data_IF_975852662169
#
_entry.id   IF_975852662169
#
_cell.length_a   1.000
_cell.length_b   1.000
_cell.length_c   1.000
_cell.angle_alpha   90.00
_cell.angle_beta   90.00
_cell.angle_gamma   90.00
#
_symmetry.space_group_name_H-M   'P 1'
#
loop_
_entity.id
_entity.type
_entity.pdbx_description
1 polymer ?
#
# COMPACT_ATOMS: atom_id res chain seq x y z
N UNK A 1 -20.40 23.45 43.81
CA UNK A 1 -20.67 22.13 43.62
C UNK A 1 -20.32 22.19 42.09
N UNK A 2 -19.14 21.52 42.16
CA UNK A 2 -18.14 21.53 40.55
C UNK A 2 -18.64 20.16 39.81
N UNK A 3 -19.87 20.64 38.96
CA UNK A 3 -19.58 19.73 37.98
C UNK A 3 -18.53 19.29 37.07
N UNK A 4 -17.88 17.86 37.62
CA UNK A 4 -16.73 17.44 37.02
C UNK A 4 -17.20 16.61 35.21
N UNK A 5 -16.90 17.37 34.40
CA UNK A 5 -17.24 16.63 33.00
C UNK A 5 -16.68 15.83 32.73
N UNK A 6 -17.45 14.91 32.75
CA UNK A 6 -16.63 13.52 32.76
C UNK A 6 -15.77 13.35 30.93
N UNK A 7 -14.83 13.47 30.64
CA UNK A 7 -14.23 13.33 29.70
C UNK A 7 -14.70 12.35 28.93
N UNK A 8 -15.75 12.19 27.82
CA UNK A 8 -16.15 11.43 26.78
C UNK A 8 -14.90 10.12 26.86
N UNK A 9 -15.29 8.82 26.94
CA UNK A 9 -13.88 7.86 26.24
C UNK A 9 -13.68 8.19 25.21
N UNK A 10 -12.00 8.16 25.63
CA UNK A 10 -11.48 8.05 23.66
C UNK A 10 -11.98 7.47 23.00
N UNK A 11 -12.99 7.40 22.16
CA UNK A 11 -13.20 5.98 21.14
C UNK A 11 -12.48 5.98 20.15
N UNK A 12 -11.14 5.65 20.25
CA UNK A 12 -10.13 4.61 20.19
C UNK A 12 -10.59 4.05 18.94
N UNK A 13 -10.42 3.57 17.82
CA UNK A 13 -10.73 2.28 17.07
C UNK A 13 -9.64 1.16 17.52
N UNK A 14 -10.09 -0.03 17.98
CA UNK A 14 -9.96 -1.03 18.85
C UNK A 14 -9.45 -2.23 17.33
N UNK A 15 -7.88 -2.16 17.57
CA UNK A 15 -7.09 -3.19 16.87
C UNK A 15 -6.41 -3.70 17.35
N UNK A 16 -6.25 -5.29 17.10
CA UNK A 16 -5.61 -6.66 17.44
C UNK A 16 -4.85 -6.05 18.25
N UNK A 17 -4.75 -7.32 19.37
CA UNK A 17 -3.78 -7.51 19.75
C UNK A 17 -3.47 -5.89 21.22
N UNK A 18 -4.83 -5.28 21.09
CA UNK A 18 -4.53 -4.38 21.78
C UNK A 18 -3.45 -3.41 21.39
N UNK A 19 -3.45 -3.41 19.96
CA UNK A 19 -2.07 -1.97 19.51
C UNK A 19 -3.49 -1.04 19.31
N UNK A 20 -2.53 0.05 19.06
CA UNK A 20 -3.21 1.74 18.91
C UNK A 20 -3.05 2.11 17.36
N UNK A 21 -2.35 1.82 16.91
CA UNK A 21 -2.67 1.64 15.16
C UNK A 21 -2.52 0.61 14.26
N UNK A 22 -2.60 0.35 13.28
CA UNK A 22 -2.25 -0.34 11.95
C UNK A 22 -1.17 0.29 11.38
N UNK A 23 -0.30 -0.11 10.53
CA UNK A 23 0.53 -0.10 9.80
C UNK A 23 0.76 -1.22 8.85
N UNK A 24 0.71 -0.90 7.16
CA UNK A 24 0.87 -2.14 6.06
C UNK A 24 1.96 -1.35 5.61
N UNK A 25 2.89 -1.80 5.63
CA UNK A 25 4.07 -2.11 4.15
C UNK A 25 3.94 -2.54 2.86
N UNK A 26 4.15 -1.71 2.17
CA UNK A 26 3.52 -1.79 0.76
C UNK A 26 4.51 -1.38 -0.12
N UNK A 27 4.86 -2.35 -1.21
CA UNK A 27 6.33 -2.56 -2.22
C UNK A 27 5.76 -2.42 -3.14
N UNK A 28 5.83 -1.60 -4.20
CA UNK A 28 5.64 -1.26 -6.01
C UNK A 28 6.54 -1.93 -6.70
N UNK A 29 6.05 -1.79 -7.99
CA UNK A 29 6.93 -2.06 -9.21
C UNK A 29 7.03 -3.33 -9.42
N UNK A 30 7.41 -4.41 -8.33
CA UNK A 30 8.02 -5.73 -8.43
C UNK A 30 9.35 -5.93 -8.95
N UNK A 31 10.35 -5.11 -8.38
CA UNK A 31 11.36 -4.89 -8.53
C UNK A 31 12.36 -6.53 -7.66
N UNK A 32 13.31 -6.94 -8.61
CA UNK A 32 14.50 -7.99 -7.72
C UNK A 32 15.09 -7.79 -6.28
N UNK A 33 14.94 -6.57 -5.92
CA UNK A 33 15.56 -6.21 -4.55
C UNK A 33 14.47 -6.21 -3.61
N UNK A 34 13.16 -6.45 -4.37
CA UNK A 34 12.18 -6.52 -3.14
C UNK A 34 12.09 -8.25 -2.55
N UNK A 35 12.75 -8.94 -3.85
CA UNK A 35 12.81 -10.61 -3.67
C UNK A 35 14.31 -10.64 -2.77
N UNK A 36 15.09 -10.38 -2.79
CA UNK A 36 16.90 -10.12 -2.67
C UNK A 36 17.29 -9.53 -1.10
N UNK A 37 16.10 -8.50 -0.84
CA UNK A 37 16.77 -7.52 -0.18
C UNK A 37 15.68 -7.30 1.06
N UNK A 38 14.38 -6.85 0.77
CA UNK A 38 13.32 -6.63 1.73
C UNK A 38 12.61 -8.21 2.24
N UNK A 39 12.21 -9.32 1.44
CA UNK A 39 11.69 -10.29 1.93
C UNK A 39 12.53 -11.16 2.96
N UNK A 40 13.90 -11.17 3.11
CA UNK A 40 14.32 -11.99 4.28
C UNK A 40 14.47 -10.82 4.97
N UNK A 41 14.52 -9.37 5.45
CA UNK A 41 14.09 -8.81 6.69
C UNK A 41 12.93 -8.89 6.71
N UNK A 42 11.87 -8.90 5.76
CA UNK A 42 10.74 -9.13 6.81
C UNK A 42 10.60 -10.69 7.50
N UNK A 43 11.07 -11.66 6.77
CA UNK A 43 10.95 -12.76 7.36
C UNK A 43 11.10 -12.90 8.54
N UNK A 44 12.86 -12.01 9.13
CA UNK A 44 13.61 -12.29 10.09
C UNK A 44 12.81 -11.12 11.38
N UNK A 45 11.99 -10.43 11.01
CA UNK A 45 11.34 -9.02 12.01
C UNK A 45 9.92 -10.19 11.95
N UNK A 46 9.53 -10.78 11.34
CA UNK A 46 7.79 -11.44 11.65
C UNK A 46 6.88 -10.86 10.37
N UNK A 47 7.25 -9.76 10.03
CA UNK A 47 6.27 -8.99 8.87
C UNK A 47 5.75 -9.51 8.08
N UNK A 48 4.40 -9.30 7.74
CA UNK A 48 3.90 -9.30 6.22
C UNK A 48 3.29 -7.97 5.75
N UNK A 49 3.61 -8.37 4.66
CA UNK A 49 3.88 -6.80 3.31
C UNK A 49 2.62 -6.90 2.46
N UNK A 50 2.38 -5.99 1.79
CA UNK A 50 1.81 -5.85 0.26
C UNK A 50 2.57 -5.86 -0.71
N UNK A 51 2.49 -6.49 -1.71
CA UNK A 51 3.32 -6.03 -3.02
C UNK A 51 2.39 -6.00 -4.25
N UNK A 52 2.58 -4.81 -4.52
CA UNK A 52 1.72 -4.16 -5.38
C UNK A 52 2.88 -4.16 -7.07
N UNK A 53 2.39 -5.38 -7.36
CA UNK A 53 3.22 -6.06 -9.20
C UNK A 53 3.04 -5.31 -10.22
N UNK A 54 3.70 -5.17 -10.71
CA UNK A 54 4.08 -4.71 -12.41
C UNK A 54 4.45 -5.86 -13.18
N UNK A 55 3.33 -6.40 -13.70
CA UNK A 55 3.39 -7.49 -14.62
C UNK A 55 4.67 -7.57 -15.13
N UNK A 56 5.41 -6.70 -16.08
CA UNK A 56 6.22 -6.59 -16.97
C UNK A 56 7.45 -6.83 -16.38
N UNK A 57 7.54 -6.68 -15.02
CA UNK A 57 8.53 -6.72 -14.30
C UNK A 57 8.79 -7.99 -13.40
N UNK A 58 7.87 -8.71 -13.17
CA UNK A 58 8.00 -10.29 -12.88
C UNK A 58 8.30 -11.44 -13.39
N UNK A 59 8.03 -11.53 -14.04
CA UNK A 59 7.60 -12.20 -15.40
C UNK A 59 8.73 -13.21 -15.19
N UNK A 60 10.04 -13.10 -15.57
CA UNK A 60 11.44 -13.77 -15.31
C UNK A 60 11.36 -14.33 -13.97
N UNK A 61 10.71 -13.87 -13.09
CA UNK A 61 11.16 -14.42 -11.45
C UNK A 61 9.84 -14.87 -10.93
N UNK A 62 8.80 -15.15 -11.90
CA UNK A 62 7.28 -15.09 -11.32
C UNK A 62 7.22 -16.63 -10.09
N UNK A 63 8.68 -17.26 -10.16
CA UNK A 63 8.43 -18.36 -9.49
C UNK A 63 8.85 -18.14 -7.82
N UNK A 64 9.82 -17.31 -7.82
CA UNK A 64 10.05 -16.22 -6.71
C UNK A 64 8.66 -15.55 -5.56
N UNK A 65 8.02 -14.71 -6.57
CA UNK A 65 7.09 -14.50 -6.17
C UNK A 65 6.17 -14.96 -5.89
N UNK A 66 5.53 -16.71 -6.68
CA UNK A 66 4.57 -17.29 -5.58
C UNK A 66 5.37 -17.78 -4.98
N UNK A 67 6.50 -18.08 -4.58
CA UNK A 67 7.12 -19.17 -3.09
C UNK A 67 7.29 -17.57 -2.65
N UNK A 68 6.86 -15.74 -2.35
CA UNK A 68 7.16 -14.90 -1.61
C UNK A 68 5.67 -15.14 -1.08
N UNK A 69 4.45 -14.77 -1.83
CA UNK A 69 3.10 -15.03 -1.50
C UNK A 69 2.17 -16.21 -0.67
N UNK A 70 3.22 -17.32 -0.83
CA UNK A 70 3.18 -18.76 -0.15
C UNK A 70 3.63 -18.33 1.54
N UNK A 71 4.47 -17.23 1.52
CA UNK A 71 4.89 -16.77 2.78
C UNK A 71 3.61 -15.59 3.68
N UNK A 72 2.42 -15.63 3.22
CA UNK A 72 1.47 -14.81 3.58
C UNK A 72 1.85 -13.16 3.25
N UNK A 73 2.74 -13.18 2.16
CA UNK A 73 2.57 -11.48 2.07
C UNK A 73 1.00 -11.51 1.08
N UNK A 74 0.62 -10.58 0.82
CA UNK A 74 -0.60 -9.96 -0.34
C UNK A 74 0.53 -9.68 -1.47
N UNK A 75 -0.19 -10.12 -2.52
CA UNK A 75 -0.18 -9.59 -3.62
C UNK A 75 -1.15 -9.08 -4.56
N UNK A 76 -0.85 -7.35 -4.32
CA UNK A 76 -1.73 -6.57 -5.50
C UNK A 76 -1.69 -6.35 -6.67
N UNK A 77 -2.21 -5.35 -7.34
CA UNK A 77 -1.98 -5.15 -8.59
C UNK A 77 -1.61 -3.62 -8.85
N UNK A 78 -0.50 -3.13 -10.06
CA UNK A 78 0.10 -2.12 -9.79
C UNK A 78 -0.58 -2.03 -11.69
N UNK A 79 -1.13 -2.82 -12.22
CA UNK A 79 -1.19 -2.47 -13.81
C UNK A 79 -0.35 -3.44 -14.15
N UNK A 80 -0.22 -3.84 -15.89
CA UNK A 80 0.63 -4.55 -16.96
C UNK A 80 2.03 -3.93 -17.06
N UNK A 81 2.11 -2.52 -17.36
CA UNK A 81 3.22 -1.88 -17.57
C UNK A 81 3.54 -0.35 -16.84
N UNK A 82 3.00 -0.32 -15.67
CA UNK A 82 3.43 0.65 -15.23
C UNK A 82 3.20 2.04 -15.59
N UNK A 83 1.93 2.25 -16.85
CA UNK A 83 1.32 3.62 -17.25
C UNK A 83 1.45 4.80 -16.13
N UNK A 84 2.60 5.91 -16.18
CA UNK A 84 2.70 6.98 -15.41
C UNK A 84 1.68 8.32 -16.19
N UNK A 85 1.63 8.27 -17.49
CA UNK A 85 0.98 9.12 -18.73
C UNK A 85 -0.28 8.82 -18.74
N UNK A 86 -1.61 8.80 -17.94
CA UNK A 86 -2.68 8.52 -18.57
C UNK A 86 -3.12 9.16 -19.36
N UNK A 87 -2.97 10.42 -19.88
CA UNK A 87 -3.52 11.07 -20.85
C UNK A 87 -3.87 10.39 -22.30
N UNK A 88 -3.44 9.70 -22.45
CA UNK A 88 -3.52 8.31 -24.14
C UNK A 88 -4.56 7.54 -24.03
N UNK A 89 -5.19 7.17 -22.73
CA UNK A 89 -6.15 6.33 -22.43
C UNK A 89 -7.50 6.56 -21.82
N UNK A 90 -8.77 6.39 -22.51
CA UNK A 90 -9.84 6.34 -22.15
C UNK A 90 -9.79 5.33 -21.86
N UNK A 91 -10.70 5.35 -20.52
CA UNK A 91 -11.36 4.19 -19.45
C UNK A 91 -11.25 3.09 -19.76
N UNK A 92 -12.01 2.26 -21.05
CA UNK A 92 -12.00 0.98 -21.41
C UNK A 92 -10.78 0.98 -21.89
N UNK A 93 -9.75 1.27 -22.83
CA UNK A 93 -8.89 1.26 -23.14
C UNK A 93 -7.88 0.87 -22.01
N UNK A 94 -7.98 1.65 -21.07
CA UNK A 94 -6.74 1.58 -19.93
C UNK A 94 -7.33 -0.01 -19.53
N UNK A 95 -8.60 -0.50 -19.60
CA UNK A 95 -9.15 -1.65 -18.80
C UNK A 95 -9.06 -2.78 -19.62
N UNK A 96 -8.83 -2.63 -20.92
CA UNK A 96 -8.43 -3.18 -21.91
C UNK A 96 -7.02 -4.18 -21.48
N UNK A 97 -6.07 -3.15 -21.85
CA UNK A 97 -4.50 -2.99 -22.10
C UNK A 97 -3.85 -3.21 -20.89
N UNK A 98 -4.08 -2.75 -19.58
CA UNK A 98 -3.75 -2.73 -18.41
C UNK A 98 -4.31 -3.21 -17.20
N UNK A 99 -5.64 -3.15 -17.20
CA UNK A 99 -6.49 -3.97 -15.65
C UNK A 99 -6.34 -5.58 -16.09
N UNK A 100 -7.09 -5.89 -16.90
CA UNK A 100 -7.88 -6.66 -17.69
C UNK A 100 -6.62 -8.07 -17.46
N UNK A 101 -5.35 -7.64 -18.72
CA UNK A 101 -4.45 -8.72 -18.60
C UNK A 101 -3.25 -8.97 -17.60
N UNK A 102 -3.61 -7.90 -17.03
CA UNK A 102 -2.65 -7.56 -15.19
C UNK A 102 -3.14 -8.76 -14.17
N UNK A 103 -4.58 -8.60 -14.31
CA UNK A 103 -5.24 -9.29 -13.72
C UNK A 103 -5.53 -10.95 -13.63
N UNK A 104 -5.47 -10.68 -15.24
CA UNK A 104 -5.53 -12.38 -15.38
C UNK A 104 -4.19 -13.20 -14.91
N UNK A 105 -3.33 -11.95 -15.69
CA UNK A 105 -1.72 -12.98 -14.90
C UNK A 105 -1.64 -13.46 -13.96
N UNK A 106 -2.25 -12.71 -12.94
CA UNK A 106 -2.04 -12.95 -11.52
C UNK A 106 -3.19 -13.83 -10.87
N UNK A 107 -4.37 -13.84 -11.54
CA UNK A 107 -5.18 -14.95 -11.47
C UNK A 107 -3.96 -16.34 -11.74
N UNK A 108 -3.94 -16.53 -12.71
CA UNK A 108 -3.26 -17.75 -13.24
C UNK A 108 -1.96 -17.77 -12.63
N UNK A 109 -1.15 -17.12 -11.95
CA UNK A 109 0.07 -17.41 -11.26
C UNK A 109 0.06 -17.31 -9.44
N UNK A 110 -0.54 -16.55 -8.87
CA UNK A 110 -0.83 -16.20 -8.08
C UNK A 110 -2.27 -17.00 -7.25
N UNK A 111 -3.33 -16.82 -8.17
CA UNK A 111 -4.56 -17.63 -7.51
C UNK A 111 -5.21 -16.79 -6.70
N UNK A 112 -5.72 -16.68 -5.85
CA UNK A 112 -6.07 -16.18 -4.13
C UNK A 112 -7.29 -15.61 -3.80
N UNK A 113 -7.01 -14.65 -3.02
CA UNK A 113 -8.20 -13.99 -2.43
C UNK A 113 -8.99 -12.98 -3.20
N UNK A 114 -9.59 -13.06 -3.96
CA UNK A 114 -10.32 -11.69 -4.96
C UNK A 114 -11.61 -11.17 -4.14
N UNK A 115 -11.88 -9.68 -4.11
CA UNK A 115 -11.15 -8.85 -5.24
C UNK A 115 -9.50 -9.02 -4.32
N UNK A 116 -8.97 -8.48 -5.21
CA UNK A 116 -7.33 -7.84 -5.03
C UNK A 116 -7.40 -6.30 -4.55
N UNK A 117 -6.02 -5.87 -3.68
CA UNK A 117 -6.02 -4.25 -3.31
C UNK A 117 -5.43 -3.82 -4.93
N UNK A 118 -5.16 -2.55 -5.19
CA UNK A 118 -4.63 -1.53 -6.43
C UNK A 118 -3.78 -0.86 -5.64
N UNK A 119 -3.04 -0.43 -6.56
CA UNK A 119 -2.17 0.74 -5.97
C UNK A 119 -1.98 1.70 -7.46
N UNK A 120 -2.26 2.89 -7.50
CA UNK A 120 -2.53 3.92 -8.60
C UNK A 120 -0.88 3.66 -8.94
N UNK A 121 -0.69 3.61 -9.78
CA UNK A 121 0.59 3.82 -10.36
C UNK A 121 1.18 5.77 -10.63
N UNK A 122 2.34 5.68 -9.77
CA UNK A 122 2.60 7.53 -9.52
C UNK A 122 1.96 8.04 -8.93
N UNK A 123 1.03 7.32 -8.49
CA UNK A 123 -0.24 7.85 -7.17
C UNK A 123 -1.20 8.94 -8.15
N UNK A 124 -1.20 8.67 -9.12
CA UNK A 124 -2.03 9.29 -10.16
C UNK A 124 -3.69 8.42 -9.31
N UNK A 125 -4.46 9.54 -9.59
CA UNK A 125 -5.72 8.91 -9.01
C UNK A 125 -6.89 9.55 -10.54
N UNK A 126 -6.22 10.05 -11.34
CA UNK A 126 -6.91 10.68 -12.38
C UNK A 126 -6.52 9.49 -13.93
N UNK A 127 -7.36 9.79 -15.02
CA UNK A 127 -6.82 9.12 -16.17
C UNK A 127 -6.49 10.36 -17.22
N UNK A 128 -6.50 11.58 -16.69
CA UNK A 128 -5.47 12.62 -17.25
C UNK A 128 -6.00 13.32 -18.89
N UNK A 129 -7.31 12.74 -19.06
CA UNK A 129 -7.42 13.02 -20.10
C UNK A 129 -7.90 14.54 -20.00
N UNK A 130 -6.97 15.27 -20.28
CA UNK A 130 -7.19 16.98 -20.60
C UNK A 130 -7.90 18.01 -19.30
N UNK A 131 -7.28 18.76 -19.29
CA UNK A 131 -8.15 19.89 -18.08
C UNK A 131 -9.43 19.76 -17.96
N UNK A 132 -10.07 19.24 -18.67
CA UNK A 132 -11.97 19.77 -18.53
C UNK A 132 -13.22 18.98 -18.72
N UNK A 133 -12.12 17.72 -18.81
CA UNK A 133 -13.24 16.68 -18.31
C UNK A 133 -13.21 15.74 -17.10
N UNK A 134 -12.94 16.17 -16.16
CA UNK A 134 -12.65 15.97 -14.56
C UNK A 134 -13.59 14.79 -14.61
N UNK A 135 -14.69 14.72 -14.88
CA UNK A 135 -15.83 13.59 -14.12
C UNK A 135 -15.63 12.65 -14.61
N UNK A 136 -15.49 12.31 -16.38
CA UNK A 136 -15.79 11.17 -17.11
C UNK A 136 -14.78 10.25 -17.00
N UNK A 137 -13.22 10.37 -16.56
CA UNK A 137 -11.93 10.26 -16.60
C UNK A 137 -11.81 9.44 -15.31
N UNK A 138 -12.13 9.13 -14.02
CA UNK A 138 -11.80 9.64 -12.91
C UNK A 138 -11.26 7.58 -12.95
N UNK A 139 -10.12 8.03 -12.01
CA UNK A 139 -9.57 6.57 -12.92
C UNK A 139 -9.54 5.28 -11.35
N UNK A 140 -10.25 5.95 -10.32
CA UNK A 140 -11.29 5.07 -9.13
C UNK A 140 -12.56 4.57 -9.56
N UNK A 141 -13.09 4.96 -10.55
CA UNK A 141 -14.03 4.46 -12.00
C UNK A 141 -13.45 3.60 -12.11
N UNK A 142 -12.52 3.50 -12.82
CA UNK A 142 -11.84 2.16 -13.29
C UNK A 142 -11.95 0.94 -12.55
N UNK A 143 -11.12 1.19 -11.13
CA UNK A 143 -10.85 0.02 -10.44
C UNK A 143 -11.73 -0.12 -9.69
N UNK A 144 -12.97 0.69 -9.23
CA UNK A 144 -14.08 0.02 -8.22
C UNK A 144 -14.50 -1.32 -8.88
N UNK A 145 -15.23 -1.78 -10.20
CA UNK A 145 -15.35 -2.95 -10.08
C UNK A 145 -14.40 -3.93 -10.03
N UNK A 146 -13.11 -4.04 -10.19
CA UNK A 146 -12.66 -5.00 -9.95
C UNK A 146 -11.68 -5.31 -8.71
N UNK A 147 -11.36 -4.08 -7.98
CA UNK A 147 -10.55 -4.14 -6.82
C UNK A 147 -11.31 -3.91 -5.17
N UNK A 148 -10.30 -4.61 -4.33
CA UNK A 148 -11.03 -4.26 -3.01
C UNK A 148 -11.12 -2.78 -2.49
N UNK A 149 -9.88 -2.33 -2.87
CA UNK A 149 -9.40 -1.10 -2.48
C UNK A 149 -8.02 -0.66 -3.04
N UNK A 150 -7.66 0.79 -3.16
CA UNK A 150 -6.55 1.12 -3.84
C UNK A 150 -6.35 2.27 -2.89
N UNK A 151 -4.98 2.25 -3.46
CA UNK A 151 -3.72 2.77 -2.17
C UNK A 151 -3.69 3.84 -3.42
N UNK A 152 -3.70 5.12 -3.21
CA UNK A 152 -3.12 6.52 -3.61
C UNK A 152 -1.53 7.28 -2.70
N UNK A 153 -1.10 8.25 -2.86
CA UNK A 153 0.25 8.64 -2.50
C UNK A 153 -0.81 9.80 -1.35
N UNK A 154 -0.65 10.18 -0.15
CA UNK A 154 -0.81 11.01 0.50
C UNK A 154 0.22 11.68 2.03
N UNK A 155 -0.24 11.69 2.66
CA UNK A 155 0.65 12.24 3.99
C UNK A 155 0.02 12.11 5.43
N UNK A 156 -1.61 11.81 5.37
CA UNK A 156 -1.90 11.55 6.60
C UNK A 156 -2.85 10.33 7.00
N UNK A 157 -2.29 9.24 7.99
CA UNK A 157 -2.69 8.16 8.38
C UNK A 157 -4.57 7.92 7.98
N UNK A 158 -4.61 6.77 8.12
CA UNK A 158 -6.14 6.78 7.47
C UNK A 158 -7.50 6.38 8.55
N UNK A 159 -7.95 7.49 8.61
CA UNK A 159 -8.89 6.87 9.64
C UNK A 159 -10.01 6.06 9.38
N UNK A 160 -9.97 5.22 10.64
CA UNK A 160 -10.59 3.53 10.22
C UNK A 160 -12.12 3.65 10.10
N UNK A 161 -12.32 4.85 10.64
CA UNK A 161 -14.19 5.20 10.60
C UNK A 161 -14.04 5.41 8.86
N UNK A 162 -13.45 5.79 8.01
CA UNK A 162 -13.35 6.38 6.67
C UNK A 162 -13.12 5.81 5.80
N UNK A 163 -12.16 4.27 6.53
CA UNK A 163 -11.85 3.63 5.17
C UNK A 163 -12.67 2.88 4.07
N UNK A 164 -13.81 2.23 4.68
CA UNK A 164 -14.92 2.40 3.54
C UNK A 164 -15.27 2.92 2.80
N UNK A 165 -15.28 4.40 3.03
CA UNK A 165 -15.69 5.33 2.15
C UNK A 165 -15.10 5.89 1.41
N UNK A 166 -13.91 5.39 1.94
CA UNK A 166 -12.38 6.31 0.78
C UNK A 166 -11.95 5.16 0.40
N UNK A 167 -11.74 3.86 0.29
CA UNK A 167 -11.47 3.01 -0.27
C UNK A 167 -10.84 2.62 -1.07
N UNK A 168 -10.89 3.56 -2.94
CA UNK A 168 -10.29 3.75 -3.58
C UNK A 168 -9.49 4.66 -3.72
N UNK A 169 -8.95 5.31 -2.43
CA UNK A 169 -8.36 7.05 -2.12
C UNK A 169 -7.52 6.56 -1.35
N UNK A 170 -7.18 5.53 -0.72
CA UNK A 170 -6.47 4.82 0.58
C UNK A 170 -4.78 5.62 0.38
N UNK A 171 -4.74 6.62 1.23
CA UNK A 171 -3.46 7.25 1.45
C UNK A 171 -2.39 6.54 2.01
N UNK A 172 -1.12 6.65 1.51
CA UNK A 172 0.16 5.83 1.55
C UNK A 172 0.98 6.87 1.53
N UNK A 173 2.06 6.75 2.06
CA UNK A 173 3.24 7.51 2.33
C UNK A 173 4.74 6.96 1.99
N UNK A 174 5.34 7.65 1.30
CA UNK A 174 6.75 7.54 0.31
C UNK A 174 7.69 8.22 0.98
N UNK A 175 8.06 7.79 2.73
CA UNK A 175 9.71 8.15 3.40
C UNK A 175 10.87 8.78 2.65
N UNK A 176 11.25 7.57 1.46
CA UNK A 176 12.34 7.83 0.84
C UNK A 176 12.38 8.71 0.10
N UNK A 177 11.34 9.74 -0.43
CA UNK A 177 12.23 11.34 -1.34
C UNK A 177 12.84 11.89 -0.52
N UNK A 178 13.56 11.53 1.37
CA UNK A 178 14.17 12.90 1.57
C UNK A 178 14.82 12.39 2.45
N UNK A 179 15.91 13.13 2.96
CA UNK A 179 17.34 12.88 3.61
C UNK A 179 17.18 12.17 5.23
N UNK A 180 16.20 12.67 5.44
CA UNK A 180 15.33 11.74 7.24
C UNK A 180 14.40 10.58 6.99
N UNK A 181 14.82 10.14 6.08
CA UNK A 181 13.56 9.21 5.92
C UNK A 181 13.05 8.46 6.92
N UNK A 182 13.51 8.22 7.92
CA UNK A 182 13.67 6.97 8.95
C UNK A 182 12.94 8.35 9.83
N UNK A 183 13.27 9.48 10.43
CA UNK A 183 12.48 10.58 10.88
C UNK A 183 11.18 10.48 10.20
N UNK A 184 10.84 10.61 9.50
CA UNK A 184 9.73 11.08 8.68
C UNK A 184 8.29 9.62 8.43
N UNK A 185 9.51 8.83 8.28
CA UNK A 185 8.39 7.58 8.31
C UNK A 185 8.19 7.23 9.96
N UNK A 186 8.74 7.32 11.09
CA UNK A 186 8.42 7.46 12.36
C UNK A 186 7.48 8.24 12.75
N UNK A 187 7.55 9.76 11.87
CA UNK A 187 6.54 10.85 12.23
C UNK A 187 5.71 10.20 11.88
N UNK A 188 5.17 10.17 10.62
CA UNK A 188 3.80 9.71 10.34
C UNK A 188 3.31 8.13 10.62
N UNK A 189 4.08 7.54 11.64
CA UNK A 189 3.55 6.24 12.20
C UNK A 189 3.12 6.79 13.37
N UNK A 190 3.93 7.55 14.21
CA UNK A 190 3.78 8.13 15.52
C UNK A 190 2.19 8.85 14.92
N UNK A 191 1.58 9.89 14.53
CA UNK A 191 0.36 10.18 14.25
C UNK A 191 -0.43 9.46 13.50
N UNK A 192 -0.30 7.95 13.48
CA UNK A 192 -1.32 6.99 13.23
C UNK A 192 -1.78 6.54 14.84
N UNK A 193 -0.24 6.39 15.53
CA UNK A 193 -0.54 5.73 16.94
C UNK A 193 -0.91 6.34 18.06
N UNK A 194 -1.01 7.72 17.44
CA UNK A 194 -1.84 9.26 18.37
C UNK A 194 -3.33 9.25 18.18
N UNK A 195 -3.53 8.97 17.34
CA UNK A 195 -5.07 9.00 16.56
C UNK A 195 -5.81 7.70 16.39
N UNK A 196 -5.38 6.22 16.72
CA UNK A 196 -5.54 5.48 16.31
C UNK A 196 -6.26 4.66 15.16
N UNK A 197 -5.31 5.68 14.23
CA UNK A 197 -5.45 5.58 12.58
C UNK A 197 -4.24 4.17 11.95
N UNK A 198 -4.83 4.08 10.60
CA UNK A 198 -3.77 2.83 9.90
C UNK A 198 -2.68 3.66 8.77
N UNK A 199 -1.64 3.51 9.13
CA UNK A 199 -0.76 4.34 8.08
C UNK A 199 -0.26 3.12 7.39
N UNK A 200 -0.23 3.78 5.85
CA UNK A 200 0.60 2.50 5.09
C UNK A 200 1.95 3.54 4.55
N UNK A 201 3.08 3.00 4.52
CA UNK A 201 4.05 3.09 3.79
C UNK A 201 4.34 2.46 2.79
N UNK A 202 4.95 3.27 1.96
CA UNK A 202 5.57 2.71 0.38
C UNK A 202 6.50 2.89 -0.21
N UNK A 203 7.31 1.74 0.06
CA UNK A 203 8.77 1.44 -0.96
C UNK A 203 8.76 1.21 -2.46
N UNK A 204 9.97 1.36 -3.01
CA UNK A 204 10.13 0.56 -4.21
C UNK A 204 11.34 -0.04 -4.39
N UNK A 205 12.13 0.33 -5.02
CA UNK A 205 13.73 -0.84 -4.45
C UNK A 205 14.55 -0.51 -3.56
N UNK A 206 14.84 -1.19 -3.19
CA UNK A 206 15.72 -1.63 -1.55
C UNK A 206 16.82 -2.23 -1.96
N UNK A 207 18.41 -0.86 -2.22
CA UNK A 207 19.28 -1.18 -2.64
C UNK A 207 20.49 -1.22 -1.78
N UNK A 208 21.76 -1.48 -1.83
CA UNK A 208 22.76 -0.96 -1.32
C UNK A 208 23.16 0.41 -1.18
N UNK A 209 22.83 0.74 -2.21
CA UNK A 209 23.27 2.35 -2.27
C UNK A 209 22.26 3.11 -3.33
N UNK A 210 21.11 4.00 -2.91
CA UNK A 210 20.04 4.75 -3.71
C UNK A 210 20.67 5.30 -4.90
N UNK A 211 20.06 4.89 -6.21
CA UNK A 211 19.98 5.17 -7.46
C UNK A 211 19.36 6.34 -8.37
N UNK A 212 18.06 6.23 -7.52
CA UNK A 212 16.86 7.39 -8.05
C UNK A 212 16.44 7.49 -7.14
N UNK A 213 15.22 8.87 -7.12
CA UNK A 213 13.76 9.02 -6.42
C UNK A 213 13.40 7.90 -6.18
N UNK A 214 12.42 7.37 -4.86
CA UNK A 214 11.34 6.36 -4.67
C UNK A 214 12.38 5.17 -4.22
N UNK A 215 13.98 4.91 -4.61
CA UNK A 215 15.27 4.26 -3.94
C UNK A 215 15.00 4.43 -2.56
N UNK A 216 15.27 3.13 -1.44
CA UNK A 216 15.89 3.11 -0.16
C UNK A 216 17.12 2.38 -0.54
N UNK A 217 18.03 2.74 0.73
CA UNK A 217 19.24 2.18 1.04
C UNK A 217 18.60 0.86 2.13
N UNK A 218 19.56 -0.14 1.83
CA UNK A 218 19.24 -1.25 2.88
C UNK A 218 19.14 -0.50 4.60
N UNK A 219 20.01 -0.10 4.78
CA UNK A 219 20.42 0.77 6.15
C UNK A 219 19.25 1.38 6.52
N UNK A 220 18.59 2.46 5.66
CA UNK A 220 17.76 2.94 6.05
C UNK A 220 16.32 2.22 6.10
N UNK A 221 16.01 1.57 5.06
CA UNK A 221 14.72 0.42 5.03
C UNK A 221 15.17 -0.34 6.25
N UNK A 222 16.08 -0.93 7.06
CA UNK A 222 16.18 -1.50 8.32
C UNK A 222 15.86 -1.24 9.61
N UNK A 223 16.59 0.48 9.43
CA UNK A 223 16.35 1.28 10.36
C UNK A 223 14.68 1.52 10.61
N UNK A 224 14.02 1.58 9.72
CA UNK A 224 12.49 2.18 9.79
C UNK A 224 11.69 0.93 10.27
N UNK A 225 12.39 -0.11 9.67
CA UNK A 225 11.64 -1.46 9.93
C UNK A 225 11.80 -1.87 11.41
N UNK A 226 13.11 -1.75 11.79
CA UNK A 226 13.33 -2.69 12.94
C UNK A 226 12.79 -1.16 13.85
N UNK A 227 12.76 0.17 14.07
CA UNK A 227 12.03 1.06 14.75
C UNK A 227 10.66 0.69 14.90
N UNK A 228 9.96 0.09 13.77
CA UNK A 228 8.05 -0.34 13.52
C UNK A 228 7.60 -1.36 15.00
N UNK A 229 9.01 -2.40 15.24
CA UNK A 229 8.89 -3.07 16.16
C UNK A 229 8.72 -2.50 17.56
N UNK A 230 9.51 -1.47 18.10
CA UNK A 230 9.30 -0.91 19.42
C UNK A 230 7.71 0.06 19.65
N UNK A 231 6.94 -0.14 18.70
CA UNK A 231 5.85 0.86 18.49
C UNK A 231 4.41 0.16 18.78
N UNK A 232 3.75 0.82 19.06
CA UNK A 232 2.36 -0.52 19.79
C UNK A 232 1.33 -0.70 18.50
N UNK A 233 1.87 -1.14 17.56
CA UNK A 233 1.15 -1.03 16.06
C UNK A 233 0.80 -2.86 16.11
N UNK A 234 -0.20 -2.81 14.81
CA UNK A 234 -0.54 -4.00 14.49
C UNK A 234 -0.15 -4.15 12.93
N UNK A 235 1.44 -4.58 12.63
CA UNK A 235 1.86 -4.62 10.86
C UNK A 235 0.97 -5.52 10.10
N UNK A 236 0.45 -5.60 9.08
CA UNK A 236 -0.26 -6.62 8.47
C UNK A 236 -0.35 -5.84 7.11
N UNK A 237 -0.71 -6.76 6.14
CA UNK A 237 -1.02 -6.65 4.69
C UNK A 237 -2.40 -5.73 4.53
N UNK A 238 -2.53 -5.06 3.74
CA UNK A 238 -3.10 -4.21 3.09
C UNK A 238 -4.85 -4.84 2.95
N UNK A 239 -4.60 -5.51 2.66
CA UNK A 239 -6.05 -6.15 2.71
C UNK A 239 -6.37 -6.39 4.10
N UNK A 240 -5.74 -7.42 4.77
CA UNK A 240 -6.15 -8.33 6.06
C UNK A 240 -6.41 -6.61 7.33
N UNK A 241 -5.55 -5.26 6.84
CA UNK A 241 -5.92 -4.60 7.68
C UNK A 241 -7.33 -3.90 7.50
N UNK A 242 -7.61 -4.00 6.10
CA UNK A 242 -9.01 -3.31 5.27
C UNK A 242 -9.99 -3.96 5.39
N UNK A 243 -10.25 -5.65 5.89
CA UNK A 243 -10.66 -6.83 6.10
C UNK A 243 -11.31 -5.88 7.46
N UNK A 244 -10.38 -6.31 8.18
CA UNK A 244 -10.66 -6.09 9.76
C UNK A 244 -11.39 -5.27 9.91
N UNK A 245 -10.93 -3.47 8.93
CA UNK A 245 -11.76 -2.31 9.40
C UNK A 245 -13.13 -2.17 9.08
N UNK A 246 -13.36 -2.97 7.79
CA UNK A 246 -14.88 -3.05 7.31
C UNK A 246 -15.40 -4.10 7.44
N UNK A 247 -15.23 -5.25 7.28
CA UNK A 247 -15.74 -6.42 7.83
C UNK A 247 -16.09 -7.00 6.36
N UNK A 248 -15.25 -6.40 5.30
CA UNK A 248 -15.47 -7.00 4.12
C UNK A 248 -14.18 -7.56 4.03
N UNK A 249 -14.43 -9.21 3.23
CA UNK A 249 -13.58 -10.04 2.93
C UNK A 249 -13.00 -10.23 1.66
#
# INVERSE_FOLDING_TARGET
>A
MTVGTLAAPDERFSWPGGARAAVSLTYDDGYDSQLENVAPLLDTLGYRATFFLTVENIDERVDDWIALSKKGHEIGDHTMTHPCTLRDYSAGRFIHEQITPAERYLDVHFGGTKPRCYAYPCGLEDLGAGVTVMRENRYDEVVRPTFLAARAVGNQPNDPRRVLSQRYSLNGYAPTYDLDAPGLAMAYVRKAVDRGHWAILIFHEVLDVRKGEGDTSKAVHQTILESLSAQPIWCAPMRNVFSYVTGVA
#
